data_IF_760549212726
#
_entry.id   IF_760549212726
#
_cell.length_a   1.000
_cell.length_b   1.000
_cell.length_c   1.000
_cell.angle_alpha   90.00
_cell.angle_beta   90.00
_cell.angle_gamma   90.00
#
_symmetry.space_group_name_H-M   'P 1'
#
loop_
_entity.id
_entity.type
_entity.pdbx_description
1 polymer ?
#
# COMPACT_ATOMS: atom_id res chain seq x y z
N UNK A 1 -25.04 23.63 17.01
CA UNK A 1 -24.19 22.83 18.52
C UNK A 1 -23.96 21.89 18.43
N UNK A 2 -22.84 21.50 17.31
CA UNK A 2 -21.93 20.15 17.21
C UNK A 2 -20.82 20.45 17.76
N UNK A 3 -19.75 21.72 17.53
CA UNK A 3 -18.56 21.95 18.04
C UNK A 3 -17.97 21.53 19.78
N UNK A 4 -19.28 21.43 20.92
CA UNK A 4 -18.61 20.74 21.99
C UNK A 4 -18.35 19.39 21.88
N UNK A 5 -19.11 18.77 21.64
CA UNK A 5 -19.26 17.02 21.14
C UNK A 5 -17.51 16.95 20.83
N UNK A 6 -17.50 17.46 19.66
CA UNK A 6 -16.09 17.12 18.74
C UNK A 6 -15.19 17.60 19.49
N UNK A 7 -14.86 18.71 20.28
CA UNK A 7 -14.11 19.12 21.11
C UNK A 7 -13.92 18.19 22.45
N UNK A 8 -14.81 17.44 23.04
CA UNK A 8 -14.73 16.66 23.48
C UNK A 8 -14.24 15.63 23.36
N UNK A 9 -14.40 14.22 22.03
CA UNK A 9 -14.38 13.27 21.57
C UNK A 9 -12.71 13.64 21.07
N UNK A 10 -11.91 14.48 20.78
CA UNK A 10 -10.75 14.71 20.57
C UNK A 10 -9.98 14.80 21.57
N UNK A 11 -10.07 15.26 22.63
CA UNK A 11 -9.95 15.60 23.99
C UNK A 11 -9.12 14.08 24.50
N UNK A 12 -10.67 13.18 24.28
CA UNK A 12 -10.60 11.89 24.82
C UNK A 12 -9.40 10.94 24.14
N UNK A 13 -9.74 11.03 22.70
CA UNK A 13 -8.51 10.62 21.13
C UNK A 13 -7.26 10.82 22.02
N UNK A 14 -6.76 12.00 22.80
CA UNK A 14 -5.59 12.60 22.95
C UNK A 14 -5.59 11.69 24.27
N UNK A 15 -5.91 11.66 25.44
CA UNK A 15 -6.15 11.33 26.51
C UNK A 15 -5.52 9.70 26.21
N UNK A 16 -6.68 8.93 25.79
CA UNK A 16 -5.87 7.77 25.30
C UNK A 16 -4.74 7.34 24.33
N UNK A 17 -4.31 7.63 23.35
CA UNK A 17 -3.01 8.37 22.95
C UNK A 17 -2.01 8.21 23.98
N UNK A 18 -2.02 9.14 24.96
CA UNK A 18 -1.10 9.24 25.79
C UNK A 18 -1.16 7.92 26.86
N UNK A 19 -2.69 7.36 27.10
CA UNK A 19 -2.30 5.80 28.07
C UNK A 19 -1.47 5.17 27.16
N UNK A 20 -2.46 5.16 25.60
CA UNK A 20 -1.20 3.81 24.58
C UNK A 20 0.14 4.42 24.64
N UNK A 21 1.03 5.54 24.57
CA UNK A 21 1.98 5.37 24.36
C UNK A 21 3.23 5.27 26.04
N UNK A 22 2.93 6.00 27.29
CA UNK A 22 3.16 5.47 28.44
C UNK A 22 2.38 4.68 29.21
N UNK A 23 1.46 4.13 29.00
CA UNK A 23 0.87 3.05 30.08
C UNK A 23 1.93 1.75 30.37
N UNK A 24 2.29 1.18 31.82
CA UNK A 24 3.07 -0.12 31.40
C UNK A 24 2.17 -1.43 31.43
N UNK A 25 1.16 -1.28 31.31
CA UNK A 25 0.81 -2.51 31.00
C UNK A 25 0.17 -2.68 29.28
N UNK A 26 0.30 -3.86 28.45
CA UNK A 26 0.21 -3.32 27.03
C UNK A 26 -1.55 -3.82 26.85
N UNK A 27 -2.13 -4.51 27.75
CA UNK A 27 -3.42 -4.42 27.23
C UNK A 27 -3.92 -3.49 27.73
N UNK A 28 -3.84 -2.58 28.71
CA UNK A 28 -4.49 -0.94 28.59
C UNK A 28 -3.81 -0.19 27.18
N UNK A 29 -2.75 -0.35 26.83
CA UNK A 29 -2.10 0.45 25.88
C UNK A 29 -3.05 -0.19 24.20
N UNK A 30 -3.41 -1.55 24.09
CA UNK A 30 -4.11 -2.14 23.40
C UNK A 30 -5.80 -1.63 23.53
N UNK A 31 -6.40 -1.74 24.25
CA UNK A 31 -7.72 -1.20 24.46
C UNK A 31 -7.66 0.50 24.31
N UNK A 32 -7.33 1.15 25.09
CA UNK A 32 -6.91 2.20 24.26
C UNK A 32 -7.09 2.81 22.95
N UNK A 33 -6.05 1.75 22.43
CA UNK A 33 -5.92 2.57 20.81
C UNK A 33 -7.09 1.78 19.94
N UNK A 34 -8.18 0.63 20.51
CA UNK A 34 -8.99 0.10 19.71
C UNK A 34 -10.27 2.06 20.09
N UNK A 35 -9.91 1.86 21.27
CA UNK A 35 -11.13 3.13 21.37
C UNK A 35 -11.00 4.44 20.62
N UNK A 36 -9.20 4.65 20.53
CA UNK A 36 -9.32 5.90 19.45
C UNK A 36 -9.47 5.67 18.22
N UNK A 37 -9.47 4.25 17.94
CA UNK A 37 -9.94 3.39 16.15
C UNK A 37 -11.53 3.85 16.37
N UNK A 38 -12.04 3.78 17.43
CA UNK A 38 -13.97 4.35 17.05
C UNK A 38 -14.04 5.31 17.01
N UNK A 39 -13.09 6.32 17.81
CA UNK A 39 -13.04 7.80 17.93
C UNK A 39 -13.41 8.51 16.92
N UNK A 40 -12.17 7.86 15.95
CA UNK A 40 -11.44 8.57 14.42
C UNK A 40 -13.14 7.95 13.58
N UNK A 41 -13.55 6.67 13.39
CA UNK A 41 -14.48 5.98 12.64
C UNK A 41 -15.82 7.34 13.35
N UNK A 42 -16.03 7.53 14.11
CA UNK A 42 -17.02 8.18 14.32
C UNK A 42 -17.85 9.84 14.13
N UNK A 43 -16.01 10.30 14.02
CA UNK A 43 -15.91 12.31 13.74
C UNK A 43 -15.73 11.91 12.32
N UNK A 44 -16.17 13.55 11.93
CA UNK A 44 -15.77 13.88 10.65
C UNK A 44 -14.50 13.24 9.75
N UNK A 45 -14.30 13.38 8.87
CA UNK A 45 -12.63 12.89 8.37
C UNK A 45 -11.55 14.29 8.47
N UNK A 46 -12.22 15.44 8.52
CA UNK A 46 -11.43 16.79 8.82
C UNK A 46 -10.99 16.64 10.47
N UNK A 47 -11.77 16.42 11.20
CA UNK A 47 -11.69 16.17 12.79
C UNK A 47 -10.71 15.52 13.31
N UNK A 48 -10.15 14.22 12.40
CA UNK A 48 -9.72 12.72 12.60
C UNK A 48 -8.24 12.88 12.38
N UNK A 49 -9.02 13.93 11.02
CA UNK A 49 -7.05 13.96 10.71
C UNK A 49 -5.98 14.91 11.60
N UNK A 50 -6.93 15.41 12.66
CA UNK A 50 -6.03 16.18 13.91
C UNK A 50 -5.43 15.55 14.36
N UNK A 51 -5.91 14.40 14.67
CA UNK A 51 -5.66 13.56 15.47
C UNK A 51 -4.62 12.76 14.71
N UNK A 52 -4.15 11.94 13.80
CA UNK A 52 -2.92 11.80 12.97
C UNK A 52 -1.47 11.75 13.36
N UNK A 53 -1.55 13.37 13.57
CA UNK A 53 0.43 13.24 13.89
C UNK A 53 0.19 12.73 15.38
N UNK A 54 -0.35 12.54 16.43
CA UNK A 54 -0.21 11.98 17.82
C UNK A 54 -0.47 9.92 17.18
N UNK A 55 -0.98 9.86 16.71
CA UNK A 55 -1.09 8.55 16.13
C UNK A 55 0.42 7.83 15.43
N UNK A 56 0.60 8.90 14.55
CA UNK A 56 2.06 8.55 14.08
C UNK A 56 2.96 8.28 14.79
N UNK A 57 3.32 8.57 16.02
CA UNK A 57 4.15 8.90 17.11
C UNK A 57 4.36 7.08 17.28
N UNK A 58 3.38 6.22 17.26
CA UNK A 58 3.67 5.31 17.95
C UNK A 58 4.35 4.38 17.37
N UNK A 59 4.63 4.66 15.80
CA UNK A 59 5.07 3.74 15.36
C UNK A 59 7.00 3.52 15.90
N UNK A 60 7.19 4.45 16.34
CA UNK A 60 8.42 4.61 17.88
C UNK A 60 8.24 3.96 18.86
N UNK A 61 7.22 3.36 18.95
CA UNK A 61 6.75 2.12 20.02
C UNK A 61 7.68 1.01 20.28
N UNK A 62 8.52 0.94 21.62
CA UNK A 62 9.03 -0.38 21.83
C UNK A 62 7.98 -1.64 21.37
N UNK A 63 7.48 -1.47 21.76
CA UNK A 63 5.90 -2.42 21.70
C UNK A 63 5.54 -3.18 20.17
N UNK A 64 5.73 -4.17 19.74
CA UNK A 64 5.63 -4.72 18.80
C UNK A 64 4.11 -4.83 18.43
N UNK A 65 3.19 -5.02 19.54
CA UNK A 65 1.71 -4.96 19.42
C UNK A 65 1.30 -3.56 18.92
N UNK A 66 1.97 -2.67 19.29
CA UNK A 66 1.45 -0.96 19.80
C UNK A 66 1.54 -0.82 17.95
N UNK A 67 2.68 -0.99 17.83
CA UNK A 67 3.36 -0.74 15.89
C UNK A 67 2.11 -1.62 14.90
N UNK A 68 1.56 -2.91 15.61
CA UNK A 68 0.66 -3.27 14.62
C UNK A 68 -0.44 -2.77 14.62
N UNK A 69 -1.07 -2.32 16.08
CA UNK A 69 -2.43 -1.50 16.25
C UNK A 69 -2.26 -0.31 15.49
N UNK A 70 -1.42 0.32 15.54
CA UNK A 70 -1.30 1.05 14.59
C UNK A 70 -1.42 0.95 13.58
N UNK A 71 -1.01 0.16 12.47
CA UNK A 71 -0.86 -0.18 11.68
C UNK A 71 -2.75 -0.72 10.89
N UNK A 72 -3.26 -1.49 11.83
CA UNK A 72 -4.71 -1.79 11.41
C UNK A 72 -5.58 -0.72 11.57
N UNK A 73 -5.08 0.54 12.55
CA UNK A 73 -6.04 1.48 12.55
C UNK A 73 -5.71 2.70 11.11
N UNK A 74 -4.93 2.48 10.89
CA UNK A 74 -3.85 3.30 9.36
C UNK A 74 -4.71 2.40 8.28
N UNK A 75 -4.82 1.09 8.31
CA UNK A 75 -5.72 0.46 7.40
C UNK A 75 -7.25 1.40 7.22
N UNK A 76 -7.99 0.61 8.57
CA UNK A 76 -9.56 1.01 8.63
C UNK A 76 -9.10 2.51 8.29
N UNK A 77 -8.80 3.52 9.18
CA UNK A 77 -9.23 4.97 9.00
C UNK A 77 -8.67 5.36 7.94
N UNK A 78 -7.44 5.30 7.77
CA UNK A 78 -6.67 5.77 6.13
C UNK A 78 -7.62 5.90 5.34
N UNK A 79 -7.87 4.58 4.80
CA UNK A 79 -8.46 4.36 3.66
C UNK A 79 -9.68 4.65 3.40
N UNK A 80 -10.68 5.34 4.12
CA UNK A 80 -12.18 5.84 4.18
C UNK A 80 -11.67 7.50 3.91
N UNK A 81 -10.19 8.13 4.75
CA UNK A 81 -10.14 9.59 4.92
C UNK A 81 -8.83 9.53 3.95
N UNK A 82 -8.46 9.26 2.58
CA UNK A 82 -7.69 9.11 1.66
C UNK A 82 -6.96 10.39 1.62
N UNK A 83 -7.68 11.32 1.49
CA UNK A 83 -7.50 13.12 1.38
C UNK A 83 -6.58 13.36 2.47
N UNK A 84 -7.03 12.99 3.51
CA UNK A 84 -6.48 12.91 4.69
C UNK A 84 -4.96 12.48 5.15
N UNK A 85 -4.96 11.30 4.77
CA UNK A 85 -4.06 10.14 5.18
C UNK A 85 -2.09 10.58 4.49
N UNK A 86 -2.25 11.51 4.81
CA UNK A 86 -0.66 11.83 4.20
C UNK A 86 0.51 11.33 5.42
N UNK A 87 0.17 11.53 6.50
CA UNK A 87 0.55 11.15 7.77
C UNK A 87 0.71 9.66 7.77
N UNK A 88 -0.18 9.10 7.57
CA UNK A 88 -0.29 7.66 7.70
C UNK A 88 0.37 7.16 7.40
N UNK A 89 -0.01 7.40 5.85
CA UNK A 89 1.07 6.56 4.76
C UNK A 89 2.22 7.05 4.68
N UNK A 90 2.91 8.13 5.46
CA UNK A 90 4.72 8.13 5.54
C UNK A 90 4.81 6.99 6.79
N UNK A 91 3.97 6.89 8.03
CA UNK A 91 3.86 5.76 8.70
C UNK A 91 4.20 4.62 8.12
N UNK A 92 3.29 4.06 7.32
CA UNK A 92 3.51 2.85 7.01
C UNK A 92 4.80 2.60 5.67
N UNK A 93 5.25 3.85 5.13
CA UNK A 93 6.93 3.75 4.51
C UNK A 93 7.33 3.32 5.46
N UNK A 94 7.66 3.98 6.30
CA UNK A 94 8.45 3.88 8.12
C UNK A 94 8.86 2.19 8.18
N UNK A 95 7.18 1.65 8.71
CA UNK A 95 7.04 0.40 9.71
C UNK A 95 7.28 -0.79 7.99
N UNK A 96 7.47 -0.36 6.73
CA UNK A 96 7.85 -0.97 5.78
C UNK A 96 9.20 -1.84 6.10
N UNK A 97 9.89 -1.27 6.22
CA UNK A 97 11.26 -1.43 6.90
C UNK A 97 11.21 -1.42 8.68
N UNK A 98 10.42 -2.19 9.21
CA UNK A 98 10.71 -2.20 10.65
C UNK A 98 11.43 -3.70 10.94
N UNK A 99 12.12 -3.84 12.05
CA UNK A 99 13.05 -4.93 12.40
C UNK A 99 12.51 -6.01 12.65
N UNK A 100 10.87 -5.80 13.25
CA UNK A 100 10.06 -6.80 13.72
C UNK A 100 9.60 -7.44 11.89
N UNK A 101 9.78 -8.50 11.64
CA UNK A 101 9.50 -9.29 10.18
C UNK A 101 7.63 -9.00 10.50
N UNK A 102 7.36 -8.96 11.70
CA UNK A 102 5.33 -9.25 11.63
C UNK A 102 4.71 -7.57 11.33
N UNK A 103 5.79 -7.09 11.62
CA UNK A 103 5.60 -5.26 11.42
C UNK A 103 5.52 -4.79 10.03
N UNK A 104 6.70 -5.18 9.38
CA UNK A 104 6.61 -4.92 8.22
C UNK A 104 6.28 -5.99 7.42
N UNK A 105 5.44 -6.79 7.96
CA UNK A 105 4.89 -7.38 6.28
C UNK A 105 3.72 -6.82 6.67
N UNK A 106 3.25 -6.69 7.69
CA UNK A 106 1.48 -5.95 7.74
C UNK A 106 1.25 -4.76 7.10
N UNK A 107 2.91 -3.88 7.35
CA UNK A 107 2.95 -2.39 7.01
C UNK A 107 2.94 -2.39 5.16
N UNK A 108 3.64 -3.89 4.33
CA UNK A 108 3.68 -4.12 3.34
C UNK A 108 2.52 -4.40 2.54
N UNK A 109 1.77 -4.96 2.99
CA UNK A 109 0.26 -5.51 3.06
C UNK A 109 -0.77 -4.68 2.89
N UNK A 110 -1.10 -3.59 3.93
CA UNK A 110 -1.67 -2.15 3.87
C UNK A 110 -1.09 -0.96 2.95
N UNK A 111 0.02 -1.22 2.91
CA UNK A 111 0.49 -0.36 1.75
C UNK A 111 0.40 -0.50 0.41
N UNK A 112 0.60 -1.95 0.52
CA UNK A 112 0.20 -2.44 -1.17
C UNK A 112 -1.25 -1.97 -1.17
N UNK A 113 -2.16 -2.13 -0.39
CA UNK A 113 -3.72 -1.46 -0.68
C UNK A 113 -4.06 -0.07 -0.88
N UNK A 114 -2.97 0.59 -0.01
CA UNK A 114 -2.99 2.19 0.06
C UNK A 114 -2.68 2.44 -1.51
N UNK A 115 -1.07 1.78 -2.36
CA UNK A 115 -0.86 1.86 -4.01
C UNK A 115 -2.13 1.61 -4.81
N UNK A 116 -2.68 0.78 -4.60
CA UNK A 116 -4.18 0.34 -5.83
C UNK A 116 -4.88 1.40 -5.44
N UNK A 117 -5.22 1.67 -3.90
CA UNK A 117 -6.65 2.41 -3.97
C UNK A 117 -6.15 4.04 -4.39
N UNK A 118 -4.79 4.09 -4.31
CA UNK A 118 -4.43 6.10 -4.49
C UNK A 118 -4.84 5.97 -6.41
N UNK A 119 -3.13 5.05 -6.68
CA UNK A 119 -3.74 4.86 -8.04
C UNK A 119 -5.37 4.88 -8.95
N UNK A 120 -5.76 4.21 -8.81
CA UNK A 120 -7.24 3.94 -9.11
C UNK A 120 -7.85 5.07 -8.69
N UNK A 121 -7.88 5.76 -7.81
CA UNK A 121 -8.34 7.34 -7.38
C UNK A 121 -8.27 8.28 -8.49
N UNK A 122 -6.81 8.48 -8.49
CA UNK A 122 -6.10 8.86 -9.71
C UNK A 122 -6.69 8.69 -11.19
N UNK A 123 -6.70 7.91 -11.52
CA UNK A 123 -6.81 7.37 -12.76
C UNK A 123 -8.44 7.73 -12.88
N UNK A 124 -9.49 7.51 -12.30
CA UNK A 124 -10.32 7.80 -11.98
C UNK A 124 -10.91 9.36 -12.22
N UNK A 125 -10.03 9.88 -11.26
CA UNK A 125 -10.47 11.64 -11.40
C UNK A 125 -9.98 12.15 -12.61
N UNK A 126 -9.10 11.49 -13.08
CA UNK A 126 -8.88 12.04 -14.43
C UNK A 126 -9.64 11.68 -15.69
N UNK A 127 -9.99 10.17 -15.65
CA UNK A 127 -11.00 9.99 -16.90
C UNK A 127 -12.06 10.15 -16.68
N UNK A 128 -12.62 10.95 -15.59
CA UNK A 128 -13.75 11.51 -15.38
C UNK A 128 -14.19 13.18 -15.27
N UNK A 129 -12.80 14.05 -14.85
CA UNK A 129 -12.66 14.91 -14.96
C UNK A 129 -11.46 15.90 -16.03
N UNK A 130 -10.29 14.78 -16.34
CA UNK A 130 -9.64 15.66 -16.75
C UNK A 130 -8.28 16.36 -16.09
N UNK A 131 -8.22 15.94 -15.07
CA UNK A 131 -7.66 16.47 -13.74
C UNK A 131 -7.54 15.99 -12.36
N UNK A 132 -6.64 15.86 -11.73
CA UNK A 132 -6.06 14.91 -10.50
C UNK A 132 -5.98 16.22 -9.72
N UNK A 133 -6.76 16.05 -8.63
CA UNK A 133 -6.83 16.79 -7.30
C UNK A 133 -5.17 16.54 -6.61
N UNK A 134 -5.23 17.89 -5.93
CA UNK A 134 -3.75 17.83 -5.40
C UNK A 134 -3.19 17.09 -4.66
N UNK A 135 -4.30 17.09 -3.54
CA UNK A 135 -3.95 15.74 -2.56
C UNK A 135 -3.44 14.29 -3.18
N UNK A 136 -4.19 13.94 -4.13
CA UNK A 136 -3.84 12.45 -5.03
C UNK A 136 -2.39 12.28 -5.08
N UNK A 137 -1.99 13.60 -6.07
CA UNK A 137 -0.38 13.75 -6.49
C UNK A 137 0.49 13.77 -5.53
N UNK A 138 0.31 14.69 -4.01
CA UNK A 138 0.79 14.02 -3.14
C UNK A 138 1.09 13.02 -2.45
N UNK A 139 -0.10 12.62 -2.30
CA UNK A 139 0.03 11.05 -1.49
C UNK A 139 0.70 10.03 -2.56
N UNK A 140 0.47 10.84 -4.07
CA UNK A 140 1.13 9.49 -4.75
C UNK A 140 2.93 9.67 -4.91
N UNK A 141 3.25 10.79 -4.63
CA UNK A 141 4.53 10.93 -4.10
C UNK A 141 5.33 9.96 -3.01
N UNK A 142 4.28 9.80 -2.13
CA UNK A 142 4.98 8.74 -1.28
C UNK A 142 4.45 7.17 -1.54
N UNK A 143 3.75 7.32 -2.55
CA UNK A 143 3.38 5.73 -2.75
C UNK A 143 5.12 5.78 -3.76
N UNK A 144 5.58 6.06 -4.44
CA UNK A 144 6.17 6.21 -5.43
C UNK A 144 7.53 6.00 -4.14
N UNK A 145 7.84 6.44 -3.36
CA UNK A 145 8.78 6.42 -1.82
C UNK A 145 8.77 4.68 -1.67
N UNK A 146 7.16 4.77 -0.91
CA UNK A 146 6.64 3.48 -0.84
C UNK A 146 7.49 2.17 -1.74
N UNK A 147 6.65 2.32 -3.12
CA UNK A 147 7.25 1.20 -4.01
C UNK A 147 8.38 1.24 -4.12
N UNK A 148 9.81 1.81 -4.08
CA UNK A 148 10.96 2.18 -3.88
C UNK A 148 11.44 1.30 -2.59
N UNK A 149 11.01 1.59 -1.75
CA UNK A 149 11.75 1.09 -0.65
C UNK A 149 11.02 -0.49 -0.37
N UNK A 150 10.15 -0.74 -0.81
CA UNK A 150 9.40 -2.67 -0.80
C UNK A 150 10.62 -3.21 -2.09
N UNK A 151 10.99 -2.64 -3.15
CA UNK A 151 11.65 -3.11 -3.75
C UNK A 151 12.81 -3.33 -3.78
N UNK A 152 13.44 -2.61 -3.27
CA UNK A 152 14.81 -2.62 -2.16
C UNK A 152 14.75 -3.62 -1.35
N UNK A 153 13.34 -3.80 -0.73
CA UNK A 153 13.34 -5.02 0.51
C UNK A 153 13.56 -6.41 -0.29
N UNK A 154 12.86 -6.44 -1.18
CA UNK A 154 12.70 -7.62 -2.01
C UNK A 154 14.16 -8.16 -2.42
N UNK A 155 15.14 -7.21 -2.67
CA UNK A 155 16.30 -7.62 -3.28
C UNK A 155 17.82 -7.35 -2.14
N UNK A 156 16.86 -7.06 -1.04
CA UNK A 156 18.23 -6.63 0.48
C UNK A 156 18.63 -7.99 0.83
N UNK A 157 20.14 -8.17 0.92
CA UNK A 157 20.95 -9.48 1.33
C UNK A 157 20.42 -9.41 3.02
N UNK A 158 19.71 -10.99 3.51
CA UNK A 158 19.76 -10.99 4.96
C UNK A 158 18.19 -10.59 5.57
N UNK A 159 17.65 -10.10 4.52
CA UNK A 159 16.43 -10.04 4.77
C UNK A 159 15.59 -11.26 5.23
N UNK A 160 14.39 -11.65 6.23
CA UNK A 160 13.66 -12.28 6.64
C UNK A 160 12.48 -12.86 5.30
N UNK A 161 12.86 -13.95 4.79
CA UNK A 161 12.15 -14.79 4.03
C UNK A 161 10.92 -13.74 3.62
N UNK A 162 10.20 -13.62 4.70
CA UNK A 162 8.42 -13.65 4.99
C UNK A 162 8.78 -12.42 4.51
N UNK A 163 9.17 -11.22 4.79
CA UNK A 163 8.85 -10.31 4.14
C UNK A 163 9.44 -9.89 2.98
N UNK A 164 10.55 -10.79 2.33
CA UNK A 164 10.59 -10.82 0.85
C UNK A 164 9.42 -11.10 0.11
N UNK A 165 9.14 -12.03 0.61
CA UNK A 165 7.68 -13.03 0.12
C UNK A 165 6.51 -11.95 -0.65
N UNK A 166 6.30 -10.65 0.65
CA UNK A 166 5.32 -9.84 0.87
C UNK A 166 5.49 -9.26 -0.48
N UNK A 167 6.90 -8.74 -0.49
CA UNK A 167 7.79 -7.44 -1.45
C UNK A 167 7.49 -7.62 -2.73
N UNK A 168 7.98 -8.96 -3.28
CA UNK A 168 7.47 -9.88 -4.23
C UNK A 168 6.47 -10.02 -4.93
N UNK A 169 5.79 -10.09 -3.72
CA UNK A 169 4.20 -9.96 -4.08
C UNK A 169 3.77 -8.64 -5.24
N UNK A 170 4.27 -7.64 -4.21
CA UNK A 170 3.98 -6.09 -4.11
C UNK A 170 4.72 -6.14 -5.64
N UNK A 171 6.00 -6.06 -6.02
CA UNK A 171 6.49 -6.48 -7.35
C UNK A 171 5.44 -6.96 -8.62
N UNK A 172 5.01 -8.02 -8.44
CA UNK A 172 3.54 -8.80 -9.02
C UNK A 172 2.50 -7.95 -9.43
N UNK A 173 1.99 -7.17 -8.23
CA UNK A 173 1.06 -6.43 -8.52
C UNK A 173 1.13 -5.39 -9.22
N UNK A 174 2.59 -4.92 -9.15
CA UNK A 174 3.01 -3.78 -9.80
C UNK A 174 2.54 -3.76 -11.52
N UNK A 175 3.34 -4.70 -11.91
CA UNK A 175 3.22 -5.77 -12.96
C UNK A 175 2.05 -6.04 -13.59
N UNK A 176 1.41 -6.43 -12.54
CA UNK A 176 -0.26 -6.52 -13.30
C UNK A 176 -0.90 -5.45 -13.44
N UNK A 177 -0.70 -3.91 -12.20
CA UNK A 177 -1.55 -2.87 -13.09
C UNK A 177 -0.95 -2.39 -13.88
N UNK A 178 0.36 -2.18 -14.29
CA UNK A 178 0.45 -1.62 -15.64
C UNK A 178 1.10 -2.23 -16.96
N UNK A 179 0.56 -3.70 -16.68
CA UNK A 179 0.42 -4.46 -18.07
C UNK A 179 -0.52 -4.73 -18.35
N UNK A 180 -0.93 -4.06 -19.81
CA UNK A 180 -2.32 -4.46 -20.19
C UNK A 180 -2.87 -5.92 -20.47
N UNK A 181 -4.30 -6.12 -19.70
CA UNK A 181 -5.00 -7.03 -19.80
C UNK A 181 -5.21 -7.15 -21.48
N UNK A 182 -4.61 -8.57 -21.93
CA UNK A 182 -5.53 -8.63 -23.37
C UNK A 182 -6.93 -9.07 -23.48
N UNK A 183 -7.50 -9.43 -22.13
CA UNK A 183 -9.30 -9.55 -22.20
C UNK A 183 -9.58 -8.37 -22.05
N UNK A 184 -11.04 -8.21 -22.98
CA UNK A 184 -11.83 -7.11 -23.08
C UNK A 184 -12.15 -6.30 -21.98
N UNK A 185 -12.41 -5.19 -22.47
CA UNK A 185 -12.23 -4.18 -20.98
C UNK A 185 -14.11 -4.33 -20.56
N UNK A 186 -14.65 -5.37 -20.92
CA UNK A 186 -16.25 -5.75 -20.75
C UNK A 186 -16.02 -6.71 -19.66
N UNK A 187 -14.90 -7.19 -19.75
CA UNK A 187 -14.81 -8.60 -18.43
C UNK A 187 -14.43 -8.29 -16.94
N UNK A 188 -14.54 -7.02 -16.71
CA UNK A 188 -13.98 -6.49 -15.59
C UNK A 188 -15.21 -6.22 -14.62
N UNK A 189 -16.55 -6.33 -15.25
CA UNK A 189 -17.76 -6.36 -14.59
C UNK A 189 -18.84 -7.23 -14.35
N UNK A 190 -17.81 -8.61 -14.37
CA UNK A 190 -18.85 -9.51 -13.27
C UNK A 190 -18.44 -9.83 -11.75
N UNK A 191 -19.29 -9.70 -11.23
CA UNK A 191 -19.53 -10.33 -9.95
C UNK A 191 -18.38 -10.01 -8.99
N UNK A 192 -18.48 -8.95 -7.72
CA UNK A 192 -17.96 -8.81 -6.72
C UNK A 192 -16.57 -7.96 -6.74
N UNK A 193 -16.19 -8.12 -7.76
CA UNK A 193 -14.75 -7.10 -8.06
C UNK A 193 -14.56 -5.78 -8.03
N UNK A 194 -14.21 -5.58 -6.26
CA UNK A 194 -13.83 -4.03 -6.65
C UNK A 194 -13.25 -3.03 -7.44
N UNK A 195 -13.58 -2.31 -8.56
CA UNK A 195 -13.16 -1.65 -9.39
C UNK A 195 -11.71 -1.66 -9.62
N UNK A 196 -11.09 -2.37 -10.56
CA UNK A 196 -9.91 -3.01 -11.27
C UNK A 196 -9.42 -1.17 -11.69
N UNK A 197 -8.31 -1.10 -11.39
CA UNK A 197 -7.45 -0.03 -12.55
C UNK A 197 -7.27 -0.63 -13.71
N UNK A 198 -7.53 0.40 -14.71
CA UNK A 198 -7.11 -0.04 -16.38
C UNK A 198 -6.40 0.93 -16.47
N UNK A 199 -5.12 0.07 -17.15
CA UNK A 199 -3.72 1.43 -17.62
C UNK A 199 -4.83 2.61 -19.07
N UNK A 200 -5.61 2.15 -19.80
CA UNK A 200 -6.06 2.56 -20.67
C UNK A 200 -6.54 3.85 -20.50
N UNK A 201 -7.31 4.32 -19.11
CA UNK A 201 -7.79 5.02 -18.32
C UNK A 201 -6.93 6.55 -18.36
N UNK A 202 -5.52 6.37 -18.84
CA UNK A 202 -4.67 7.30 -18.77
C UNK A 202 -4.18 7.09 -20.28
N UNK A 203 -4.91 6.78 -21.20
CA UNK A 203 -4.81 7.04 -22.40
C UNK A 203 -5.44 8.65 -22.78
N UNK A 204 -4.76 9.57 -22.24
CA UNK A 204 -4.98 10.94 -22.45
C UNK A 204 -4.14 12.20 -22.10
N UNK A 205 -2.84 11.55 -21.96
CA UNK A 205 -1.65 12.27 -20.93
C UNK A 205 -1.84 13.08 -19.97
N UNK A 206 -2.52 11.66 -18.90
CA UNK A 206 -2.19 12.23 -17.93
C UNK A 206 -1.11 12.76 -16.89
N UNK A 207 -1.75 14.11 -16.08
CA UNK A 207 -0.03 15.02 -15.74
C UNK A 207 0.79 14.32 -14.78
N UNK A 208 0.42 13.40 -14.12
CA UNK A 208 0.98 12.56 -12.95
C UNK A 208 1.54 11.30 -13.65
N UNK A 209 0.88 10.42 -14.12
CA UNK A 209 1.33 9.07 -14.15
C UNK A 209 1.10 8.86 -15.79
N UNK A 210 2.92 8.46 -15.97
CA UNK A 210 2.97 8.54 -17.70
C UNK A 210 2.99 7.16 -18.36
N UNK A 211 1.76 6.51 -19.10
CA UNK A 211 1.61 5.28 -19.27
C UNK A 211 2.53 4.36 -19.97
N UNK A 212 4.09 4.90 -20.43
CA UNK A 212 4.63 4.72 -21.22
C UNK A 212 5.76 4.26 -20.52
N UNK A 213 6.20 5.54 -19.56
CA UNK A 213 7.19 5.48 -18.29
C UNK A 213 6.87 3.97 -17.06
N UNK A 214 5.38 4.29 -17.13
CA UNK A 214 4.79 2.66 -16.02
C UNK A 214 5.00 1.64 -16.72
N UNK A 215 4.64 1.39 -17.90
CA UNK A 215 5.04 -0.16 -18.68
C UNK A 215 5.96 -0.08 -18.34
N UNK A 216 7.04 0.78 -18.95
CA UNK A 216 8.69 0.29 -19.21
C UNK A 216 9.37 0.01 -17.93
N UNK A 217 8.44 0.74 -16.91
CA UNK A 217 8.85 0.02 -15.46
C UNK A 217 9.14 -0.96 -15.38
N UNK A 218 7.80 -1.71 -15.33
CA UNK A 218 6.49 -2.34 -15.21
C UNK A 218 7.37 -4.12 -15.71
N UNK A 219 7.94 -3.58 -17.02
CA UNK A 219 8.82 -4.76 -18.01
C UNK A 219 10.44 -4.68 -17.89
N UNK A 220 10.86 -3.90 -16.59
CA UNK A 220 12.07 -3.86 -16.15
C UNK A 220 11.90 -4.92 -14.50
N UNK A 221 10.63 -4.32 -14.17
CA UNK A 221 10.42 -5.16 -12.76
C UNK A 221 10.34 -6.69 -12.92
N UNK A 222 9.51 -6.80 -14.32
CA UNK A 222 9.22 -8.42 -15.02
C UNK A 222 10.56 -8.80 -15.13
N UNK A 223 11.57 -8.59 -15.82
CA UNK A 223 12.93 -8.82 -16.01
C UNK A 223 13.54 -9.27 -14.87
N UNK A 224 13.75 -8.30 -13.30
CA UNK A 224 14.38 -8.64 -12.39
C UNK A 224 13.90 -9.97 -11.57
N UNK A 225 12.27 -9.92 -11.69
CA UNK A 225 11.79 -11.00 -11.46
C UNK A 225 11.61 -13.15 -11.77
N UNK A 226 12.56 -12.54 -12.81
CA UNK A 226 12.35 -13.40 -14.10
C UNK A 226 14.26 -13.81 -14.04
N UNK A 227 14.84 -12.98 -13.59
CA UNK A 227 15.87 -13.55 -12.59
C UNK A 227 16.49 -14.08 -11.48
N UNK A 228 15.04 -13.66 -10.62
CA UNK A 228 14.82 -14.55 -9.55
C UNK A 228 14.43 -15.65 -9.88
N UNK A 229 13.83 -16.29 -10.53
CA UNK A 229 13.24 -17.24 -10.80
C UNK A 229 14.68 -18.23 -11.92
N UNK A 230 15.04 -17.69 -12.22
CA UNK A 230 16.59 -18.33 -13.18
C UNK A 230 17.19 -18.82 -11.78
N UNK A 231 17.61 -17.90 -11.12
CA UNK A 231 18.21 -17.75 -9.95
C UNK A 231 17.98 -19.30 -8.80
N UNK A 232 16.34 -19.77 -8.64
CA UNK A 232 15.74 -20.51 -7.59
C UNK A 232 16.39 -21.65 -7.30
N UNK A 233 17.27 -22.16 -7.78
CA UNK A 233 18.49 -23.44 -7.78
C UNK A 233 19.32 -22.68 -6.19
N UNK A 234 19.23 -21.59 -6.23
CA UNK A 234 20.21 -20.73 -4.86
C UNK A 234 19.24 -20.20 -3.90
N UNK A 235 18.17 -20.42 -4.00
CA UNK A 235 16.67 -19.79 -3.15
C UNK A 235 16.20 -20.66 -2.15
N UNK A 236 15.98 -19.92 -0.66
CA UNK A 236 14.99 -20.35 -0.37
C UNK A 236 14.01 -21.22 -0.13
N UNK A 237 13.09 -22.25 0.29
CA UNK A 237 12.04 -22.88 -0.49
C UNK A 237 11.27 -22.33 -0.16
N UNK A 238 10.57 -21.07 0.24
CA UNK A 238 9.58 -20.43 0.37
C UNK A 238 9.47 -18.74 -0.43
N UNK A 239 10.69 -18.75 -0.71
CA UNK A 239 11.10 -18.11 -2.32
C UNK A 239 10.62 -18.45 -3.62
N UNK A 240 11.06 -19.46 -3.75
CA UNK A 240 10.76 -20.68 -4.85
C UNK A 240 9.41 -21.13 -5.12
N UNK A 241 8.55 -20.71 -4.37
CA UNK A 241 7.61 -21.35 -4.01
C UNK A 241 6.73 -19.57 -4.42
N UNK A 242 6.40 -19.27 -4.11
CA UNK A 242 6.09 -17.85 -4.13
C UNK A 242 6.33 -17.08 -5.69
N UNK A 243 7.62 -16.92 -6.13
CA UNK A 243 8.13 -17.34 -7.31
C UNK A 243 7.60 -18.17 -8.42
N UNK A 244 7.56 -19.48 -8.56
CA UNK A 244 6.50 -20.55 -8.96
C UNK A 244 4.90 -20.13 -9.03
N UNK A 245 4.54 -19.78 -7.67
CA UNK A 245 3.33 -19.49 -7.47
C UNK A 245 2.73 -18.29 -8.37
N UNK A 246 4.02 -17.18 -8.91
CA UNK A 246 3.73 -16.49 -9.41
C UNK A 246 3.51 -16.68 -10.92
N UNK A 247 4.69 -17.32 -11.02
CA UNK A 247 4.55 -17.66 -12.46
C UNK A 247 4.00 -18.55 -13.61
N UNK A 248 3.06 -19.31 -12.21
CA UNK A 248 1.93 -20.10 -13.05
C UNK A 248 0.62 -19.28 -13.04
N UNK A 249 0.41 -18.27 -12.15
CA UNK A 249 -0.47 -17.56 -12.44
C UNK A 249 -0.71 -16.93 -13.86
N UNK A 250 -2.44 -17.13 -14.08
CA UNK A 250 -2.78 -17.08 -15.65
C UNK A 250 -2.11 -15.32 -16.29
N UNK A 251 -2.14 -14.75 -15.78
CA UNK A 251 -1.67 -13.16 -16.04
C UNK A 251 -0.56 -13.33 -17.25
N UNK A 252 0.66 -14.62 -16.68
CA UNK A 252 1.71 -14.27 -17.09
C UNK A 252 2.18 -14.88 -18.19
N UNK A 253 1.80 -15.79 -19.15
CA UNK A 253 1.65 -16.03 -20.29
C UNK A 253 1.83 -15.04 -21.51
N UNK A 254 0.61 -14.54 -21.17
CA UNK A 254 0.29 -13.13 -21.74
C UNK A 254 1.39 -12.02 -21.82
N UNK A 255 1.85 -11.40 -20.51
CA UNK A 255 3.29 -11.15 -20.37
C UNK A 255 4.94 -11.44 -20.83
N UNK A 256 4.93 -12.77 -21.44
CA UNK A 256 5.62 -13.15 -21.58
C UNK A 256 6.03 -13.57 -23.32
N UNK A 257 5.00 -13.66 -23.60
CA UNK A 257 4.60 -13.36 -25.00
C UNK A 257 4.67 -11.90 -25.62
N UNK A 258 4.68 -10.78 -24.69
CA UNK A 258 4.78 -10.01 -24.65
C UNK A 258 6.12 -8.99 -25.09
N UNK A 259 7.04 -9.56 -23.93
CA UNK A 259 8.57 -9.66 -23.36
C UNK A 259 9.33 -10.26 -24.41
N UNK A 260 8.86 -11.73 -25.07
CA UNK A 260 9.49 -11.55 -26.14
C UNK A 260 9.24 -11.06 -27.29
N UNK A 261 7.69 -10.58 -27.78
CA UNK A 261 7.62 -9.91 -29.06
C UNK A 261 8.45 -8.47 -28.90
N UNK A 262 8.60 -7.89 -27.92
CA UNK A 262 9.43 -6.46 -27.65
C UNK A 262 10.54 -6.33 -28.06
N UNK A 263 11.34 -7.67 -27.39
CA UNK A 263 12.67 -7.54 -27.32
C UNK A 263 13.54 -8.54 -28.73
N UNK A 264 12.34 -9.32 -29.80
CA UNK A 264 12.47 -10.24 -31.08
C UNK A 264 13.13 -9.46 -32.13
N UNK A 265 12.79 -7.96 -32.10
CA UNK A 265 12.92 -6.73 -33.12
C UNK A 265 13.88 -6.24 -32.90
#
# INVERSE_FOLDING_TARGET
MAAPAAATARAQALSLLAAANNHGDLAVKLSSLRQVKEILLSLEPSLSAEIFPYLAELHLSREILVRKSLIEIIEEVGLRMLDHSYVLVSVLLVLSRDEDPTVAKKSISVGTTFFCTILEEMAMQFHHRGKVDRWCGELWTWMVKFKDTVFATALEPGRVVGVKVLALKFMETFILLFTPDASDPEKASSEGSRHMFNISWLAGGHPILNPATLMSEANRTFGILVDFIQSANRLPGALTISVISWYVSESIPLCLCRYFSLYSS
#
